data_IF_278255769980
#
_entry.id   IF_278255769980
#
_cell.length_a   1.000
_cell.length_b   1.000
_cell.length_c   1.000
_cell.angle_alpha   90.00
_cell.angle_beta   90.00
_cell.angle_gamma   90.00
#
_symmetry.space_group_name_H-M   'P 1'
#
loop_
_entity.id
_entity.type
_entity.pdbx_description
1 polymer ?
#
# COMPACT_ATOMS: atom_id res chain seq x y z
N UNK A 1 32.73 18.19 7.83
CA UNK A 1 32.05 16.99 7.56
C UNK A 1 31.01 16.36 8.17
N UNK A 2 29.70 16.68 7.58
CA UNK A 2 28.76 15.94 8.21
C UNK A 2 29.02 14.26 7.99
N UNK A 3 28.63 13.70 9.08
CA UNK A 3 28.79 12.31 10.07
C UNK A 3 28.30 11.61 8.41
N UNK A 4 28.69 11.07 7.49
CA UNK A 4 28.13 9.55 6.96
C UNK A 4 27.32 8.69 7.74
N UNK A 5 27.47 8.41 8.99
CA UNK A 5 26.73 7.58 10.30
C UNK A 5 25.65 7.72 9.76
N UNK A 6 25.81 9.33 10.66
CA UNK A 6 23.98 9.58 10.66
C UNK A 6 22.99 9.70 9.09
N UNK A 7 23.52 10.27 8.27
CA UNK A 7 22.54 10.12 6.81
C UNK A 7 22.15 8.45 6.66
N UNK A 8 22.77 7.50 7.16
CA UNK A 8 22.09 5.91 6.97
C UNK A 8 21.41 5.45 7.65
N UNK A 9 21.71 5.97 8.67
CA UNK A 9 20.63 5.59 10.00
C UNK A 9 19.13 6.49 9.82
N UNK A 10 19.18 7.60 9.02
CA UNK A 10 18.00 8.33 8.89
C UNK A 10 17.39 7.66 7.52
N UNK A 11 17.85 6.88 6.22
CA UNK A 11 17.32 6.21 5.67
C UNK A 11 17.15 5.30 5.70
N UNK A 12 17.91 4.31 6.73
CA UNK A 12 17.14 3.08 7.18
C UNK A 12 15.79 3.02 7.53
N UNK A 13 15.65 4.25 8.94
CA UNK A 13 14.06 4.47 9.37
C UNK A 13 13.58 5.09 8.40
N UNK A 14 13.44 5.77 7.39
CA UNK A 14 12.72 6.25 6.48
C UNK A 14 12.04 5.38 5.75
N UNK A 15 13.24 4.69 5.34
CA UNK A 15 12.68 2.89 4.18
C UNK A 15 11.82 1.86 5.39
N UNK A 16 12.04 1.85 6.88
CA UNK A 16 11.32 1.09 7.34
C UNK A 16 9.68 1.98 7.75
N UNK A 17 9.78 3.15 7.99
CA UNK A 17 8.62 3.83 7.79
C UNK A 17 7.45 3.92 6.53
N UNK A 18 8.40 3.84 5.51
CA UNK A 18 7.53 3.40 4.47
C UNK A 18 7.40 1.98 4.32
N UNK A 19 7.44 1.21 4.93
CA UNK A 19 7.31 -0.25 4.74
C UNK A 19 5.93 -0.35 5.74
N UNK A 20 6.33 0.46 7.06
CA UNK A 20 5.35 0.26 7.84
C UNK A 20 4.04 0.53 7.51
N UNK A 21 4.05 2.17 6.58
CA UNK A 21 2.82 2.80 6.09
C UNK A 21 2.55 2.07 5.01
N UNK A 22 3.17 1.04 3.79
CA UNK A 22 2.78 0.46 3.40
C UNK A 22 1.70 -0.89 3.93
N UNK A 23 1.71 -1.34 4.66
CA UNK A 23 1.07 -2.42 5.66
C UNK A 23 -0.03 -2.04 5.70
N UNK A 24 0.09 -0.69 6.41
CA UNK A 24 -1.40 0.26 6.89
C UNK A 24 -1.95 0.14 6.03
N UNK A 25 -1.77 0.81 4.72
CA UNK A 25 -2.59 1.26 3.42
C UNK A 25 -2.92 -0.18 3.06
N UNK A 26 -2.64 -1.10 3.14
CA UNK A 26 -2.84 -2.82 2.58
C UNK A 26 -4.18 -3.23 3.61
N UNK A 27 -3.74 -2.99 4.72
CA UNK A 27 -4.84 -2.95 5.56
C UNK A 27 -6.45 -2.32 5.39
N UNK A 28 -6.53 -1.08 4.97
CA UNK A 28 -7.20 -0.40 4.50
C UNK A 28 -7.90 -0.70 3.28
N UNK A 29 -7.39 -1.06 2.44
CA UNK A 29 -7.55 -1.38 0.88
C UNK A 29 -8.26 -2.93 0.95
N UNK A 30 -7.51 -3.23 1.96
CA UNK A 30 -8.54 -4.96 1.98
C UNK A 30 -9.78 -5.05 3.10
N UNK A 31 -9.88 -4.16 4.28
CA UNK A 31 -10.38 -4.24 5.29
C UNK A 31 -10.28 -5.19 6.36
N UNK A 32 -9.21 -6.09 6.09
CA UNK A 32 -8.56 -6.83 6.61
C UNK A 32 -7.88 -6.82 7.85
N UNK A 33 -7.55 -7.63 8.77
CA UNK A 33 -6.34 -7.27 9.84
C UNK A 33 -5.06 -7.63 9.18
N UNK A 34 -3.93 -7.04 9.64
CA UNK A 34 -2.61 -7.41 8.96
C UNK A 34 -2.07 -8.53 9.70
N UNK A 35 -2.83 -8.87 11.25
CA UNK A 35 -1.77 -10.03 11.11
C UNK A 35 -3.76 -10.73 11.69
N UNK A 36 -3.51 -12.29 11.49
CA UNK A 36 -4.84 -12.77 12.06
C UNK A 36 -4.46 -14.08 12.27
N UNK A 37 -4.49 -14.56 13.52
CA UNK A 37 -3.84 -16.01 14.12
C UNK A 37 -5.26 -17.42 13.94
N UNK A 38 -6.23 -16.53 13.40
CA UNK A 38 -7.49 -17.49 13.36
C UNK A 38 -7.72 -17.49 11.76
N UNK A 39 -6.91 -16.78 10.93
CA UNK A 39 -6.99 -17.38 9.41
C UNK A 39 -6.36 -18.19 8.77
N UNK A 40 -6.95 -18.84 8.01
CA UNK A 40 -6.28 -20.44 7.42
C UNK A 40 -4.86 -20.20 7.41
N UNK A 41 -3.59 -21.51 7.61
CA UNK A 41 -2.71 -22.00 7.97
C UNK A 41 -2.28 -21.42 6.40
N UNK A 42 -1.31 -20.37 6.56
CA UNK A 42 0.07 -19.56 5.12
C UNK A 42 -1.05 -18.50 5.39
N UNK A 43 -1.85 -17.99 5.89
CA UNK A 43 -2.28 -16.69 5.27
C UNK A 43 -2.19 -15.72 6.97
N UNK A 44 -1.52 -16.23 7.58
CA UNK A 44 -1.49 -15.18 8.82
C UNK A 44 -0.96 -13.75 8.56
N UNK A 45 -0.07 -13.75 7.58
CA UNK A 45 0.77 -12.64 7.15
C UNK A 45 0.03 -12.51 6.32
N UNK A 46 -0.95 -11.16 6.26
CA UNK A 46 -1.39 -10.82 4.78
C UNK A 46 -0.94 -9.95 3.57
N UNK A 47 0.70 -9.61 4.11
CA UNK A 47 1.24 -9.41 3.14
C UNK A 47 1.67 -10.17 2.16
N UNK A 48 2.45 -11.24 2.60
CA UNK A 48 2.48 -12.24 1.88
C UNK A 48 1.52 -12.67 0.91
N UNK A 49 0.69 -13.13 1.40
CA UNK A 49 -0.61 -13.80 0.65
C UNK A 49 -1.71 -12.60 -0.04
N UNK A 50 -1.20 -11.45 0.38
CA UNK A 50 -2.36 -10.50 -0.80
C UNK A 50 -1.21 -10.01 -1.77
N UNK A 51 0.01 -9.89 -1.53
CA UNK A 51 1.30 -9.16 -3.08
C UNK A 51 0.63 -9.66 -4.11
N UNK A 52 0.74 -10.62 -4.38
CA UNK A 52 0.62 -11.56 -5.62
C UNK A 52 -1.04 -11.16 -6.17
N UNK A 53 -1.93 -11.08 -5.70
CA UNK A 53 -3.09 -10.77 -5.98
C UNK A 53 -3.58 -9.33 -6.45
N UNK A 54 -2.31 -7.85 -6.14
CA UNK A 54 -2.41 -6.49 -6.16
C UNK A 54 -1.94 -6.27 -7.32
N UNK A 55 -1.54 -7.55 -8.13
CA UNK A 55 -0.80 -7.34 -9.84
C UNK A 55 -1.83 -6.62 -10.56
N UNK A 56 -2.98 -7.59 -10.72
CA UNK A 56 -4.29 -7.38 -11.71
C UNK A 56 -5.70 -6.54 -11.05
N UNK A 57 -6.06 -5.76 -11.91
CA UNK A 57 -7.74 -5.33 -11.22
C UNK A 57 -8.48 -6.37 -11.36
N UNK A 58 -8.67 -7.70 -11.98
CA UNK A 58 -9.49 -8.53 -11.59
C UNK A 58 -9.30 -9.28 -10.14
N UNK A 59 -7.83 -9.76 -9.92
CA UNK A 59 -7.49 -10.16 -8.80
C UNK A 59 -7.90 -9.54 -7.46
N UNK A 60 -7.50 -8.12 -7.31
CA UNK A 60 -7.65 -7.12 -6.91
C UNK A 60 -9.41 -7.31 -5.85
N UNK A 61 -9.97 -7.12 -6.77
CA UNK A 61 -11.16 -6.92 -6.67
C UNK A 61 -12.27 -8.09 -5.76
N UNK A 62 -11.45 -9.18 -5.81
CA UNK A 62 -11.60 -10.20 -4.58
C UNK A 62 -11.56 -10.18 -3.20
N UNK A 63 -10.00 -9.03 -3.11
CA UNK A 63 -9.69 -8.93 -1.79
C UNK A 63 -9.68 -7.75 -1.44
N UNK A 64 -10.21 -6.96 -1.96
CA UNK A 64 -10.97 -5.06 -1.55
C UNK A 64 -11.66 -5.43 -0.84
N UNK A 65 -11.90 -4.29 0.20
CA UNK A 65 -13.06 -4.13 1.20
C UNK A 65 -14.35 -4.23 0.10
N UNK A 66 -15.03 -5.20 0.87
CA UNK A 66 -16.59 -4.91 0.39
C UNK A 66 -17.12 -3.37 0.29
N UNK A 67 -16.67 -2.95 1.58
CA UNK A 67 -17.68 -1.34 1.87
C UNK A 67 -16.86 -0.45 0.98
N UNK A 68 -15.55 -0.14 0.61
CA UNK A 68 -15.16 0.53 -0.21
C UNK A 68 -15.78 -0.07 -1.71
N UNK A 69 -16.19 -1.13 -2.17
CA UNK A 69 -16.85 -1.90 -3.47
C UNK A 69 -18.51 -0.49 -3.83
N UNK A 70 -19.06 -0.54 -2.64
CA UNK A 70 -20.38 0.19 -2.35
C UNK A 70 -20.28 1.53 -2.50
N UNK A 71 -19.28 2.22 -1.90
CA UNK A 71 -19.65 3.40 -1.70
C UNK A 71 -18.21 4.06 -2.89
N UNK A 72 -19.09 3.85 -3.86
CA UNK A 72 -18.75 4.59 -4.81
C UNK A 72 -17.16 4.58 -5.41
N UNK A 73 -16.06 3.99 -4.56
CA UNK A 73 -14.66 4.39 -4.70
C UNK A 73 -14.21 3.83 -5.78
N UNK A 74 -13.59 4.79 -6.72
CA UNK A 74 -13.11 4.83 -8.33
C UNK A 74 -12.29 3.52 -8.46
N UNK A 75 -12.93 3.00 -9.16
CA UNK A 75 -11.87 1.36 -9.55
C UNK A 75 -10.38 1.39 -9.79
N UNK A 76 -10.49 2.90 -10.20
CA UNK A 76 -8.76 3.46 -11.22
C UNK A 76 -8.15 3.77 -9.97
N UNK A 77 -9.03 4.82 -8.73
CA UNK A 77 -8.35 4.74 -7.83
C UNK A 77 -7.75 3.84 -6.32
N UNK A 78 -8.66 3.30 -6.49
CA UNK A 78 -8.26 1.90 -5.72
C UNK A 78 -7.29 0.99 -6.35
N UNK A 79 -6.96 0.75 -7.45
CA UNK A 79 -5.93 0.36 -8.21
C UNK A 79 -4.42 0.73 -8.29
N UNK A 80 -5.27 2.51 -8.48
CA UNK A 80 -3.39 3.11 -7.76
C UNK A 80 -3.26 2.79 -6.49
N UNK A 81 -3.99 2.58 -5.71
CA UNK A 81 -3.71 2.56 -3.99
C UNK A 81 -3.37 1.20 -3.87
N UNK A 82 -3.60 0.03 -5.06
CA UNK A 82 -2.76 -1.14 -4.83
C UNK A 82 -1.12 -1.32 -4.86
N UNK A 83 -1.11 -0.05 -6.02
CA UNK A 83 0.05 0.02 -7.20
C UNK A 83 1.24 0.48 -6.15
N UNK A 84 0.50 1.54 -5.52
CA UNK A 84 1.46 2.49 -4.66
C UNK A 84 1.70 1.29 -3.28
N UNK A 85 0.82 0.45 -2.65
CA UNK A 85 1.06 -0.66 -1.42
C UNK A 85 2.35 -1.77 -1.89
N UNK A 86 1.69 -2.03 -3.51
CA UNK A 86 3.45 -2.91 -4.16
C UNK A 86 4.40 -2.15 -4.21
N UNK A 87 4.59 -0.53 -3.93
CA UNK A 87 6.03 -0.32 -3.70
C UNK A 87 6.47 0.30 -2.46
N UNK A 88 5.25 0.38 -1.76
CA UNK A 88 5.76 0.78 -0.37
C UNK A 88 6.04 -0.76 0.29
N UNK A 89 5.45 -1.61 -0.53
CA UNK A 89 5.68 -3.29 0.39
C UNK A 89 7.31 -4.18 -0.31
N UNK A 90 7.97 -3.04 -1.74
CA UNK A 90 9.03 -3.90 -2.40
C UNK A 90 9.97 -4.51 -1.43
N UNK A 91 10.98 -5.10 -1.97
CA UNK A 91 11.65 -6.47 -1.31
C UNK A 91 13.06 -5.42 -0.93
N UNK A 92 13.53 -5.14 -2.11
CA UNK A 92 14.46 -3.65 -2.45
C UNK A 92 13.60 -2.36 -2.19
N UNK A 93 14.60 -2.03 -0.87
CA UNK A 93 14.60 -1.03 -0.32
C UNK A 93 14.22 0.58 -0.84
N UNK A 94 15.15 0.41 -2.07
CA UNK A 94 15.89 0.95 -3.68
C UNK A 94 14.61 1.80 -4.09
N UNK A 95 13.69 0.70 -4.40
CA UNK A 95 12.14 0.68 -5.24
C UNK A 95 11.49 1.53 -4.14
N UNK A 96 11.62 1.47 -3.13
CA UNK A 96 10.50 2.49 -2.16
C UNK A 96 10.17 4.12 -2.47
N UNK A 97 8.95 4.48 -2.80
CA UNK A 97 8.61 5.71 -2.76
C UNK A 97 8.97 6.56 -1.91
N UNK A 98 9.53 7.86 -2.22
CA UNK A 98 9.62 9.10 -1.45
C UNK A 98 8.12 9.20 -0.66
N UNK A 99 8.16 9.88 0.34
CA UNK A 99 7.08 10.31 1.23
C UNK A 99 6.12 11.29 0.36
N UNK A 100 6.80 12.29 -0.62
CA UNK A 100 6.45 13.17 -1.12
C UNK A 100 5.79 12.05 -2.47
N UNK A 101 6.35 10.94 -2.46
CA UNK A 101 5.75 10.94 -4.18
C UNK A 101 4.39 9.66 -3.48
N UNK A 102 4.51 9.25 -2.36
CA UNK A 102 3.22 8.45 -1.65
C UNK A 102 1.89 9.75 -1.30
N UNK A 103 2.51 11.09 -1.09
CA UNK A 103 1.52 12.08 -0.85
C UNK A 103 1.03 11.94 -2.00
N UNK A 104 1.79 12.52 -3.06
CA UNK A 104 1.07 12.91 -4.39
C UNK A 104 -0.04 11.42 -5.10
N UNK A 105 0.50 10.39 -4.93
CA UNK A 105 0.01 9.31 -5.26
C UNK A 105 -1.77 8.97 -4.46
N UNK A 106 -1.76 9.35 -3.30
CA UNK A 106 -2.62 8.90 -2.33
C UNK A 106 -3.81 10.55 -3.02
N UNK A 107 -2.68 11.56 -3.20
CA UNK A 107 -3.61 12.68 -3.36
C UNK A 107 -4.43 12.26 -5.09
N UNK A 108 -3.98 11.79 -6.01
CA UNK A 108 -4.38 11.68 -6.83
C UNK A 108 -5.46 10.11 -6.72
N UNK A 109 -5.40 9.49 -5.84
CA UNK A 109 -6.43 7.97 -5.70
C UNK A 109 -7.76 8.90 -5.52
N UNK A 110 -7.29 10.17 -4.24
CA UNK A 110 -9.07 10.79 -3.90
C UNK A 110 -9.52 11.96 -4.88
N UNK A 111 -8.52 12.41 -5.93
CA UNK A 111 -9.08 13.98 -6.66
C UNK A 111 -9.80 12.62 -8.01
N UNK A 112 -9.40 11.41 -8.62
CA UNK A 112 -9.95 10.67 -9.45
C UNK A 112 -11.49 11.18 -9.60
N UNK A 113 -12.00 11.86 -8.29
CA UNK A 113 -13.48 12.40 -8.31
C UNK A 113 -13.48 13.17 -8.93
N UNK A 114 -13.01 14.17 -9.55
CA UNK A 114 -13.19 15.19 -10.40
C UNK A 114 -12.80 15.22 -11.61
N UNK A 115 -13.72 14.86 -12.01
CA UNK A 115 -14.02 15.55 -13.95
C UNK A 115 -15.31 15.83 -13.76
N UNK A 116 -15.92 16.59 -13.15
CA UNK A 116 -17.34 17.25 -13.52
C UNK A 116 -17.10 18.35 -14.65
N UNK A 117 -17.21 17.52 -15.86
CA UNK A 117 -17.63 18.52 -16.71
C UNK A 117 -18.88 19.42 -16.88
#
# INVERSE_FOLDING_TARGET
>A
MANQSNSTLTDFSMKNEIYAFGVVLLGILTGMMVYDEERALKKENLVEWVIPLLADEVSMKIIMDPQLQHNDCPPKGAFKLAQLVLNCLHPKKDEHPSMEEILQVLNRCYHEEIKIV
#
